data_IF_915588571572
#
_entry.id   IF_915588571572
#
_cell.length_a   1.000
_cell.length_b   1.000
_cell.length_c   1.000
_cell.angle_alpha   90.00
_cell.angle_beta   90.00
_cell.angle_gamma   90.00
#
_symmetry.space_group_name_H-M   'P 1'
#
loop_
_entity.id
_entity.type
_entity.pdbx_description
1 polymer ?
#
# COMPACT_ATOMS: atom_id res chain seq x y z
N UNK A 1 2.86 18.24 -1.09
CA UNK A 1 2.85 19.22 -2.28
C UNK A 1 2.28 18.34 -4.02
N UNK A 2 1.85 18.66 -4.64
CA UNK A 2 1.68 17.79 -5.85
C UNK A 2 2.73 18.27 -6.91
N UNK A 3 3.47 17.37 -7.59
CA UNK A 3 4.45 17.74 -8.51
C UNK A 3 3.96 17.07 -9.79
N UNK A 4 4.67 17.27 -10.87
CA UNK A 4 4.32 16.85 -12.29
C UNK A 4 5.09 15.18 -12.21
N UNK A 5 5.88 15.12 -11.11
CA UNK A 5 6.59 13.52 -11.01
C UNK A 5 5.63 13.01 -10.61
N UNK A 6 4.61 13.17 -9.42
CA UNK A 6 3.65 12.80 -9.02
C UNK A 6 2.32 12.36 -10.02
N UNK A 7 2.32 13.34 -10.85
CA UNK A 7 1.24 13.26 -11.35
C UNK A 7 1.23 12.02 -12.25
N UNK A 8 2.25 12.08 -12.94
CA UNK A 8 3.07 11.42 -14.06
C UNK A 8 2.80 9.53 -12.76
N UNK A 9 3.52 9.30 -12.04
CA UNK A 9 3.54 8.09 -10.84
C UNK A 9 1.58 7.97 -10.53
N UNK A 10 0.88 8.35 -10.53
CA UNK A 10 -0.38 8.37 -10.04
C UNK A 10 -1.29 7.93 -11.63
N UNK A 11 -1.38 8.44 -12.61
CA UNK A 11 -0.94 7.67 -13.84
C UNK A 11 -0.73 6.18 -13.65
N UNK A 12 0.94 6.05 -13.23
CA UNK A 12 1.27 4.54 -13.82
C UNK A 12 0.46 3.73 -13.19
N UNK A 13 0.06 4.24 -11.44
CA UNK A 13 -0.66 3.45 -10.87
C UNK A 13 -2.18 3.08 -10.77
N UNK A 14 -2.42 3.87 -11.64
CA UNK A 14 -3.79 3.77 -12.14
C UNK A 14 -4.10 2.68 -13.81
N UNK A 15 -2.96 3.02 -14.37
CA UNK A 15 -2.92 2.33 -15.91
C UNK A 15 -2.21 0.41 -14.75
N UNK A 16 -1.67 0.34 -14.13
CA UNK A 16 -1.62 -0.47 -13.12
C UNK A 16 -2.87 -1.63 -12.42
N UNK A 17 -3.71 -0.31 -11.58
CA UNK A 17 -4.72 -1.26 -11.28
C UNK A 17 -5.81 -1.81 -12.29
N UNK A 18 -5.99 -0.61 -13.36
CA UNK A 18 -6.92 -1.05 -14.81
C UNK A 18 -6.16 -2.31 -15.76
N UNK A 19 -4.92 -2.76 -15.22
CA UNK A 19 -4.23 -4.09 -15.95
C UNK A 19 -3.91 -3.58 -17.47
N UNK A 20 -3.51 -2.06 -17.70
CA UNK A 20 -3.44 -1.70 -19.11
C UNK A 20 -1.50 -1.56 -19.37
N UNK A 21 -0.94 -1.58 -17.73
CA UNK A 21 0.40 -1.46 -17.71
C UNK A 21 0.78 -1.49 -16.08
N UNK A 22 0.72 -2.94 -16.42
CA UNK A 22 0.57 -4.02 -14.72
C UNK A 22 1.83 -3.78 -14.10
N UNK A 23 2.92 -3.24 -15.01
CA UNK A 23 4.41 -3.73 -14.29
C UNK A 23 5.12 -1.86 -14.79
N UNK A 24 5.13 -1.29 -13.61
CA UNK A 24 6.19 -0.21 -13.57
C UNK A 24 7.51 -0.07 -12.82
N UNK A 25 8.58 0.40 -13.28
CA UNK A 25 9.62 1.06 -12.13
C UNK A 25 9.71 2.79 -12.58
N UNK A 26 9.35 2.74 -11.18
CA UNK A 26 9.58 4.64 -11.18
C UNK A 26 10.65 4.88 -10.47
N UNK A 27 12.01 6.11 -10.69
CA UNK A 27 12.73 6.29 -10.24
C UNK A 27 12.60 8.34 -10.25
N UNK A 28 12.92 8.29 -9.20
CA UNK A 28 12.53 9.83 -8.77
C UNK A 28 13.73 10.22 -7.51
N UNK A 29 13.84 11.55 -7.47
CA UNK A 29 14.59 11.88 -6.54
C UNK A 29 13.97 11.45 -4.92
N UNK A 30 14.98 11.77 -4.38
CA UNK A 30 14.86 11.65 -2.33
C UNK A 30 13.51 12.48 -2.38
N UNK A 31 12.95 13.05 -1.34
CA UNK A 31 11.99 13.44 -0.40
C UNK A 31 10.72 14.07 -1.20
N UNK A 32 10.62 13.40 -2.84
CA UNK A 32 9.12 14.17 -3.88
C UNK A 32 8.43 12.81 -3.42
N UNK A 33 8.04 12.44 -2.45
CA UNK A 33 7.43 11.73 -2.02
C UNK A 33 6.39 10.57 -2.30
N UNK A 34 6.83 9.78 -3.48
CA UNK A 34 7.13 8.29 -3.89
C UNK A 34 6.82 7.48 -3.04
N UNK A 35 7.11 7.39 -1.89
CA UNK A 35 6.91 6.89 -0.85
C UNK A 35 5.61 6.65 -0.07
N UNK A 36 5.38 8.10 0.28
CA UNK A 36 3.72 8.54 0.78
C UNK A 36 2.69 7.76 -0.42
N UNK A 37 2.94 8.12 -1.55
CA UNK A 37 1.93 8.01 -2.65
C UNK A 37 1.94 6.34 -2.79
N UNK A 38 3.04 5.77 -2.90
CA UNK A 38 3.43 4.23 -2.97
C UNK A 38 2.60 3.36 -2.05
N UNK A 39 3.66 3.41 -1.62
CA UNK A 39 3.50 2.58 0.20
C UNK A 39 2.63 2.55 0.94
N UNK A 40 1.93 3.65 1.10
CA UNK A 40 1.08 4.25 2.52
C UNK A 40 -0.43 4.35 1.50
N UNK A 41 -0.61 5.23 0.52
CA UNK A 41 -1.80 5.88 0.15
C UNK A 41 -2.76 5.23 -0.76
N UNK A 42 -1.11 4.29 -2.13
CA UNK A 42 -2.20 3.15 -2.85
C UNK A 42 -2.76 2.36 -2.58
N UNK A 43 -2.27 1.24 -1.63
CA UNK A 43 -2.85 0.17 -0.55
C UNK A 43 -3.74 0.84 -0.06
N UNK A 44 -4.35 1.66 0.09
CA UNK A 44 -5.64 1.77 0.96
C UNK A 44 -6.66 2.41 0.31
N UNK A 45 -5.95 3.13 -1.04
CA UNK A 45 -6.80 3.04 -1.98
C UNK A 45 -7.20 2.00 -2.87
N UNK A 46 -6.77 1.29 -2.93
CA UNK A 46 -6.95 -0.08 -3.82
C UNK A 46 -7.88 -0.91 -3.00
N UNK A 47 -7.46 -1.35 -1.25
CA UNK A 47 -8.41 -2.21 -0.92
C UNK A 47 -9.89 -1.18 -0.34
N UNK A 48 -10.17 -0.12 -0.45
CA UNK A 48 -11.16 0.85 -0.59
C UNK A 48 -12.34 -0.11 -1.67
N UNK A 49 -11.59 -0.01 -3.07
CA UNK A 49 -11.84 -0.09 -4.00
C UNK A 49 -12.71 -1.84 -4.09
N UNK A 50 -11.38 -2.35 -3.80
CA UNK A 50 -11.18 -3.99 -3.61
C UNK A 50 -10.82 -4.74 -2.61
N UNK A 51 -11.57 -5.09 -1.55
CA UNK A 51 -11.40 -5.22 -0.03
C UNK A 51 -10.41 -6.91 -0.04
N UNK A 52 -10.97 -7.50 -1.08
CA UNK A 52 -10.58 -9.05 -1.74
C UNK A 52 -9.06 -9.32 -2.21
N UNK A 53 -8.36 -7.95 -2.25
CA UNK A 53 -7.10 -7.71 -2.77
C UNK A 53 -5.74 -7.60 -1.75
N UNK A 54 -4.83 -8.92 -2.69
CA UNK A 54 -3.93 -9.21 -1.19
C UNK A 54 -2.62 -8.33 -2.14
N UNK A 55 -1.90 -7.86 -1.51
CA UNK A 55 -0.86 -6.57 -1.26
C UNK A 55 0.63 -7.23 -0.51
N UNK A 56 1.64 -7.37 -1.60
CA UNK A 56 2.73 -7.40 -0.74
C UNK A 56 3.85 -6.22 -0.60
N UNK A 57 4.06 -5.87 0.18
CA UNK A 57 4.94 -4.39 0.27
C UNK A 57 6.73 -5.23 0.44
N UNK A 58 7.60 -4.93 -0.52
CA UNK A 58 8.65 -5.84 -0.39
C UNK A 58 9.37 -4.73 -0.68
N UNK A 59 10.68 -4.94 0.80
CA UNK A 59 11.78 -4.00 0.45
C UNK A 59 13.23 -4.43 0.89
N UNK A 60 14.28 -3.69 0.76
CA UNK A 60 15.63 -4.20 1.01
C UNK A 60 15.84 -4.68 2.84
N UNK A 61 14.61 -3.66 3.77
CA UNK A 61 14.90 -3.87 5.08
C UNK A 61 13.35 -4.40 5.43
N UNK A 62 13.32 -5.70 6.35
CA UNK A 62 12.25 -6.13 6.91
C UNK A 62 11.71 -5.03 7.34
N UNK A 63 12.25 -4.36 8.21
CA UNK A 63 12.00 -3.00 9.35
C UNK A 63 11.36 -1.98 8.36
N UNK A 64 11.77 -1.68 7.21
CA UNK A 64 11.30 -0.93 6.51
C UNK A 64 10.19 -1.14 5.77
N UNK A 65 9.70 -2.32 5.48
CA UNK A 65 8.37 -3.03 4.84
C UNK A 65 7.61 -3.45 5.87
N UNK A 66 7.72 -3.54 7.08
CA UNK A 66 6.72 -3.35 8.14
C UNK A 66 6.37 -2.34 8.49
N UNK A 67 7.52 -0.99 8.25
CA UNK A 67 6.51 0.16 8.51
C UNK A 67 5.58 0.82 7.68
N UNK A 68 5.81 0.44 6.82
CA UNK A 68 4.73 0.76 5.93
C UNK A 68 3.39 -0.07 5.70
N UNK A 69 3.76 -1.40 6.02
CA UNK A 69 2.55 -2.29 6.67
C UNK A 69 1.76 -1.62 8.02
N UNK A 70 2.23 -1.57 8.66
CA UNK A 70 2.34 -0.47 10.10
C UNK A 70 1.34 0.43 9.69
N UNK A 71 1.61 1.32 8.84
CA UNK A 71 1.12 2.89 8.63
C UNK A 71 0.05 2.67 8.12
N UNK A 72 0.18 1.34 6.65
CA UNK A 72 -1.96 1.36 6.48
C UNK A 72 -2.39 0.97 7.00
N UNK A 73 -2.15 -0.37 7.97
CA UNK A 73 -3.03 -0.44 8.86
C UNK A 73 -3.50 0.34 9.32
N UNK A 74 -2.59 1.13 10.17
CA UNK A 74 -3.41 2.41 11.34
C UNK A 74 -4.14 3.69 10.59
N UNK A 75 -3.60 3.66 9.10
CA UNK A 75 -4.64 4.92 8.84
C UNK A 75 -6.23 4.25 8.36
N UNK A 76 -6.22 2.96 7.82
CA UNK A 76 -7.64 2.24 7.90
C UNK A 76 -8.33 2.69 9.52
N UNK A 77 -7.65 1.89 10.60
CA UNK A 77 -7.90 2.28 11.64
C UNK A 77 -8.25 3.68 12.18
N UNK A 78 -7.72 4.06 11.95
CA UNK A 78 -8.06 6.10 12.10
C UNK A 78 -9.05 6.45 11.35
N UNK A 79 -9.47 5.98 10.18
CA UNK A 79 -10.63 6.21 9.17
C UNK A 79 -11.38 5.14 9.33
N UNK A 80 -12.51 5.32 9.68
CA UNK A 80 -13.73 3.91 9.91
C UNK A 80 -14.36 4.45 8.34
N UNK A 81 -14.87 5.67 7.92
CA UNK A 81 -15.27 6.32 7.14
C UNK A 81 -14.81 5.45 5.56
N UNK A 82 -13.76 5.01 5.84
CA UNK A 82 -13.16 3.89 4.41
C UNK A 82 -14.28 2.91 4.32
N UNK A 83 -14.75 2.55 5.51
CA UNK A 83 -15.87 0.75 5.34
C UNK A 83 -14.80 -0.01 5.21
N UNK A 84 -13.59 -0.19 5.43
CA UNK A 84 -12.97 -1.19 5.66
C UNK A 84 -12.26 -1.78 8.00
N UNK A 85 -12.66 -2.63 7.90
CA UNK A 85 -11.90 -2.62 9.05
C UNK A 85 -10.96 -4.07 9.20
N UNK A 86 -9.82 -4.07 9.97
CA UNK A 86 -8.78 -4.58 10.38
C UNK A 86 -9.28 -6.17 11.14
N UNK A 87 -9.07 -7.29 10.41
CA UNK A 87 -9.47 -8.23 11.43
C UNK A 87 -8.62 -8.49 12.60
N UNK A 88 -9.44 -8.84 13.47
CA UNK A 88 -9.22 -9.28 15.22
C UNK A 88 -7.81 -10.07 15.17
N UNK A 89 -8.06 -11.05 14.62
CA UNK A 89 -6.80 -12.63 14.54
C UNK A 89 -6.09 -11.56 13.81
N UNK A 90 -5.69 -11.32 12.91
CA UNK A 90 -4.89 -11.21 11.83
C UNK A 90 -4.76 -9.12 11.64
N UNK A 91 -4.17 -8.96 12.78
CA UNK A 91 -3.73 -7.75 12.59
C UNK A 91 -2.34 -7.50 13.41
N UNK A 92 -1.30 -7.94 12.59
CA UNK A 92 -0.04 -7.31 13.22
C UNK A 92 0.59 -6.53 12.16
N UNK A 93 1.94 -5.74 12.49
CA UNK A 93 2.43 -5.55 11.40
C UNK A 93 2.43 -5.49 10.23
N UNK A 94 3.39 -6.82 10.04
CA UNK A 94 3.95 -7.75 9.08
C UNK A 94 2.83 -8.42 8.85
N UNK A 95 1.82 -8.45 8.80
CA UNK A 95 0.64 -9.13 8.10
C UNK A 95 -0.52 -9.14 9.02
N UNK A 96 -1.52 -8.37 7.80
CA UNK A 96 -2.81 -8.45 8.38
C UNK A 96 -4.00 -8.32 7.49
N UNK A 97 -5.32 -8.39 7.69
CA UNK A 97 -6.40 -8.73 6.86
C UNK A 97 -7.50 -8.08 6.88
N UNK A 98 -8.55 -7.87 5.99
CA UNK A 98 -9.67 -7.19 6.19
C UNK A 98 -10.85 -7.74 6.91
N UNK A 99 -11.14 -7.60 7.84
CA UNK A 99 -12.45 -8.24 8.24
C UNK A 99 -13.82 -8.23 7.38
N UNK A 100 -14.04 -9.78 7.05
CA UNK A 100 -15.17 -10.50 5.93
C UNK A 100 -14.36 -10.30 4.75
N UNK A 101 -13.35 -10.11 4.14
CA UNK A 101 -12.62 -10.15 2.84
C UNK A 101 -11.12 -10.74 2.92
N UNK A 102 -10.86 -11.42 1.74
CA UNK A 102 -9.10 -11.99 1.39
C UNK A 102 -8.71 -11.29 1.37
N UNK A 103 -9.08 -10.13 1.38
CA UNK A 103 -7.30 -9.07 0.87
C UNK A 103 -6.66 -8.52 2.14
N UNK A 104 -5.82 -7.81 1.73
CA UNK A 104 -4.58 -7.45 3.05
C UNK A 104 -3.14 -7.15 2.86
N UNK A 105 -2.60 -6.78 3.22
CA UNK A 105 -1.01 -6.86 3.46
C UNK A 105 -0.31 -7.58 4.00
N UNK A 106 0.57 -8.35 3.22
CA UNK A 106 2.06 -9.13 4.28
C UNK A 106 3.46 -7.73 3.64
N UNK A 107 4.33 -8.01 4.39
CA UNK A 107 5.34 -7.38 4.35
C UNK A 107 6.67 -8.15 3.84
N UNK A 108 7.41 -8.03 3.34
CA UNK A 108 8.98 -8.52 3.51
C UNK A 108 10.21 -7.74 3.30
N UNK A 109 11.11 -7.96 4.06
CA UNK A 109 12.67 -7.53 3.21
C UNK A 109 13.07 -9.18 2.81
N UNK A 110 13.94 -8.32 1.66
CA UNK A 110 14.83 -8.86 1.03
C UNK A 110 16.60 -9.22 1.66
N UNK A 111 17.13 -8.34 2.07
CA UNK A 111 18.47 -8.75 2.27
C UNK A 111 18.24 -8.71 4.26
N UNK A 112 17.21 -9.81 4.93
CA UNK A 112 17.50 -10.21 6.22
C UNK A 112 18.81 -10.42 6.86
#
# INVERSE_FOLDING_TARGET
MQTPALDILDQCVVDAEQGINPWFIFTMPPQEGKSQRVSRFTPTKVLVRNPDLRIAIVSYADALARRWGRVVRNDIREHPELGLTIRADTGAANEWQIDGYDGGIITAGIGS
#
